data_IF_202632283382
#
_entry.id   IF_202632283382
#
_cell.length_a   1.000
_cell.length_b   1.000
_cell.length_c   1.000
_cell.angle_alpha   90.00
_cell.angle_beta   90.00
_cell.angle_gamma   90.00
#
_symmetry.space_group_name_H-M   'P 1'
#
loop_
_entity.id
_entity.type
_entity.pdbx_description
1 polymer ?
#
# COMPACT_ATOMS: atom_id res chain seq x y z
N UNK A 1 -13.10 14.78 7.51
CA UNK A 1 -12.26 14.48 5.79
C UNK A 1 -12.93 13.44 5.24
N UNK A 2 -13.14 13.25 4.16
CA UNK A 2 -14.00 11.90 3.17
C UNK A 2 -12.41 11.76 1.98
N UNK A 3 -11.78 10.82 1.76
CA UNK A 3 -10.48 10.47 0.90
C UNK A 3 -11.26 9.45 -0.04
N UNK A 4 -10.72 9.32 -1.05
CA UNK A 4 -10.44 8.33 -2.11
C UNK A 4 -9.88 7.11 -1.64
N UNK A 5 -10.00 5.92 -1.79
CA UNK A 5 -8.98 5.07 -1.47
C UNK A 5 -8.75 4.20 -2.90
N UNK A 6 -7.51 3.54 -3.04
CA UNK A 6 -7.72 2.48 -4.10
C UNK A 6 -6.33 1.65 -2.96
N UNK A 7 -6.96 0.19 -3.46
CA UNK A 7 -6.56 -0.98 -2.39
C UNK A 7 -5.50 -2.03 -3.19
N UNK A 8 -4.36 -2.26 -2.95
CA UNK A 8 -3.86 -3.27 -3.75
C UNK A 8 -3.37 -4.00 -2.83
N UNK A 9 -3.42 -5.69 -3.24
CA UNK A 9 -3.36 -6.89 -2.14
C UNK A 9 -2.05 -7.34 -3.08
N UNK A 10 -0.54 -7.41 -2.74
CA UNK A 10 0.36 -8.27 -3.38
C UNK A 10 0.58 -9.72 -2.33
N UNK A 11 0.24 -10.27 -3.26
CA UNK A 11 0.25 -12.00 -2.90
C UNK A 11 0.65 -12.86 -4.76
N UNK A 12 0.97 -13.54 -4.33
CA UNK A 12 1.36 -14.65 -5.57
C UNK A 12 0.11 -15.72 -5.42
N UNK A 13 -0.46 -15.62 -4.66
CA UNK A 13 -1.10 -17.08 -4.28
C UNK A 13 -2.87 -17.03 -3.91
N UNK A 14 -2.86 -15.49 -3.27
CA UNK A 14 -4.52 -15.23 -3.73
C UNK A 14 -5.45 -14.72 -4.94
N UNK A 15 -6.52 -14.33 -4.22
CA UNK A 15 -7.52 -14.01 -5.30
C UNK A 15 -8.70 -12.94 -4.21
N UNK A 16 -9.04 -12.32 -5.51
CA UNK A 16 -10.24 -11.20 -5.23
C UNK A 16 -11.36 -12.19 -3.68
N UNK A 17 -11.67 -13.46 -4.31
CA UNK A 17 -12.44 -14.84 -3.41
C UNK A 17 -12.17 -14.58 -1.83
N UNK A 18 -10.63 -14.71 -1.86
CA UNK A 18 -9.89 -15.59 -0.56
C UNK A 18 -8.88 -14.52 0.07
N UNK A 19 -8.99 -13.53 -0.43
CA UNK A 19 -7.79 -12.31 -0.10
C UNK A 19 -8.88 -11.59 1.52
N UNK A 20 -8.24 -12.13 2.48
CA UNK A 20 -8.88 -12.19 3.46
C UNK A 20 -8.56 -10.65 4.19
N UNK A 21 -7.10 -10.15 3.85
CA UNK A 21 -6.68 -9.39 4.67
C UNK A 21 -6.95 -7.72 3.64
N UNK A 22 -7.32 -8.04 2.19
CA UNK A 22 -8.04 -7.26 1.74
C UNK A 22 -9.54 -6.56 2.13
N UNK A 23 -10.26 -8.03 2.10
CA UNK A 23 -11.35 -7.46 2.94
C UNK A 23 -11.25 -7.31 4.28
N UNK A 24 -11.12 -7.15 5.04
CA UNK A 24 -10.90 -6.56 6.33
C UNK A 24 -10.60 -5.23 5.89
N UNK A 25 -9.75 -4.56 5.59
CA UNK A 25 -9.35 -3.48 4.75
C UNK A 25 -10.41 -2.71 4.44
N UNK A 26 -10.75 -3.53 3.01
CA UNK A 26 -11.93 -2.86 2.97
C UNK A 26 -13.40 -2.52 3.41
N UNK A 27 -13.58 -3.39 4.33
CA UNK A 27 -14.57 -3.16 5.54
C UNK A 27 -14.26 -1.88 6.77
N UNK A 28 -12.68 -1.86 6.69
CA UNK A 28 -12.12 -0.86 7.71
C UNK A 28 -12.59 0.84 7.51
N UNK A 29 -12.13 0.85 5.62
CA UNK A 29 -12.20 1.48 4.48
C UNK A 29 -13.92 2.21 4.60
N UNK A 30 -14.91 1.40 4.69
CA UNK A 30 -16.31 2.07 4.86
C UNK A 30 -17.16 2.33 6.08
N UNK A 31 -15.82 1.83 7.32
CA UNK A 31 -16.59 2.21 8.80
C UNK A 31 -15.99 3.38 9.03
N UNK A 32 -14.90 3.62 8.29
CA UNK A 32 -14.11 5.45 8.22
C UNK A 32 -14.69 6.44 7.48
N UNK A 33 -16.04 5.96 6.81
CA UNK A 33 -16.59 6.44 5.80
C UNK A 33 -15.81 7.48 4.95
N UNK A 34 -14.86 6.37 4.57
CA UNK A 34 -14.09 6.77 3.08
C UNK A 34 -14.17 5.83 2.21
N UNK A 35 -14.31 6.42 0.94
CA UNK A 35 -14.40 5.91 -0.45
C UNK A 35 -13.73 4.49 -1.53
N UNK A 36 -13.94 3.85 -1.31
CA UNK A 36 -13.01 2.60 -1.89
C UNK A 36 -13.34 3.13 -3.50
N UNK A 37 -12.23 3.48 -4.26
CA UNK A 37 -13.17 3.95 -5.61
C UNK A 37 -12.15 2.39 -6.68
N UNK A 38 -11.01 2.02 -6.00
CA UNK A 38 -10.34 0.36 -7.01
C UNK A 38 -9.77 -0.21 -5.77
N UNK A 39 -9.96 -1.85 -6.30
CA UNK A 39 -9.29 -2.79 -5.80
C UNK A 39 -8.87 -3.62 -6.63
N UNK A 40 -7.33 -3.52 -6.53
CA UNK A 40 -6.41 -4.77 -7.70
C UNK A 40 -5.85 -5.77 -6.30
N UNK A 41 -5.81 -6.61 -7.25
CA UNK A 41 -4.33 -7.94 -6.31
C UNK A 41 -3.73 -7.88 -7.77
N UNK A 42 -2.56 -8.70 -7.29
CA UNK A 42 -1.06 -8.16 -8.00
C UNK A 42 0.00 -9.06 -7.49
N UNK A 43 0.80 -9.82 -7.84
CA UNK A 43 1.69 -10.72 -7.72
C UNK A 43 2.94 -9.61 -6.70
N UNK A 44 3.87 -10.25 -6.10
CA UNK A 44 4.84 -9.67 -5.68
C UNK A 44 5.90 -9.94 -6.79
N UNK A 45 5.66 -8.82 -7.56
CA UNK A 45 6.88 -8.66 -8.54
C UNK A 45 6.64 -7.18 -8.56
N UNK A 46 8.27 -6.82 -8.66
CA UNK A 46 8.64 -5.09 -8.72
C UNK A 46 7.27 -4.31 -10.04
N UNK A 47 8.03 -5.21 -11.31
CA UNK A 47 7.12 -4.11 -11.96
C UNK A 47 6.23 -4.52 -12.52
N UNK A 48 5.17 -5.42 -11.78
CA UNK A 48 3.62 -5.34 -11.83
C UNK A 48 3.04 -4.34 -10.53
N UNK A 49 3.65 -4.12 -9.64
CA UNK A 49 3.26 -3.27 -8.42
C UNK A 49 4.16 -2.02 -9.12
N UNK A 50 4.46 -1.83 -9.55
CA UNK A 50 5.03 -0.20 -10.39
C UNK A 50 3.95 0.22 -10.71
N UNK A 51 3.69 -0.90 -12.50
CA UNK A 51 2.59 0.06 -13.05
C UNK A 51 1.49 -0.51 -12.46
N UNK A 52 0.67 -0.45 -11.88
CA UNK A 52 -0.56 -0.34 -10.76
C UNK A 52 -0.49 0.81 -10.57
N UNK A 53 0.45 1.26 -9.66
CA UNK A 53 0.73 2.38 -8.69
C UNK A 53 1.00 3.81 -9.39
N UNK A 54 1.38 3.58 -10.56
CA UNK A 54 1.62 4.57 -11.87
C UNK A 54 0.46 4.71 -12.38
N UNK A 55 -0.23 3.67 -12.78
CA UNK A 55 -1.84 4.08 -13.46
C UNK A 55 -2.62 4.63 -12.35
N UNK A 56 -2.56 3.89 -11.00
CA UNK A 56 -3.38 4.92 -10.11
C UNK A 56 -3.22 6.63 -9.89
N UNK A 57 -1.82 6.63 -9.91
CA UNK A 57 -0.94 7.71 -9.44
C UNK A 57 -1.60 9.07 -10.31
N UNK A 58 -2.06 8.61 -11.62
CA UNK A 58 -2.00 9.44 -12.85
C UNK A 58 -3.58 9.92 -12.50
N UNK A 59 -4.49 9.29 -11.94
CA UNK A 59 -5.74 9.37 -11.48
C UNK A 59 -6.27 10.39 -10.95
N UNK A 60 -6.92 11.35 -11.19
CA UNK A 60 -7.09 12.86 -10.00
C UNK A 60 -8.02 12.41 -8.99
N UNK A 61 -9.07 11.25 -9.06
CA UNK A 61 -9.96 10.80 -7.85
C UNK A 61 -9.38 10.04 -7.29
N UNK A 62 -8.53 9.83 -7.15
CA UNK A 62 -7.97 8.64 -6.17
C UNK A 62 -6.65 9.74 -5.46
N UNK A 63 -7.07 9.46 -4.01
CA UNK A 63 -6.43 10.56 -2.94
C UNK A 63 -5.40 9.42 -2.28
N UNK A 64 -5.19 8.31 -1.59
CA UNK A 64 -4.76 7.63 -1.19
C UNK A 64 -4.93 6.17 -1.86
N UNK A 65 -3.19 5.27 -1.74
CA UNK A 65 -3.22 4.27 -1.77
C UNK A 65 -2.95 3.41 -1.04
N UNK A 66 -3.24 1.96 -0.66
CA UNK A 66 -2.99 1.42 0.59
C UNK A 66 -2.83 0.13 -0.11
N UNK A 67 -1.72 -0.56 0.08
CA UNK A 67 -1.28 -1.98 -0.19
C UNK A 67 -1.03 -2.31 0.95
N UNK A 68 -1.36 -4.30 0.94
CA UNK A 68 -1.03 -4.73 2.20
C UNK A 68 0.06 -5.93 1.39
N UNK A 69 0.85 -6.67 2.10
CA UNK A 69 1.87 -7.94 1.42
C UNK A 69 3.07 -7.07 1.06
N UNK A 70 4.05 -8.40 0.63
CA UNK A 70 4.67 -7.77 0.46
C UNK A 70 6.13 -6.79 1.02
N UNK A 71 5.62 -7.22 2.44
CA UNK A 71 6.53 -6.50 3.23
C UNK A 71 7.99 -6.70 4.07
N UNK A 72 8.14 -8.14 3.88
CA UNK A 72 8.90 -8.45 4.95
C UNK A 72 10.14 -8.91 4.36
N UNK A 73 10.94 -9.87 4.53
CA UNK A 73 12.77 -9.83 4.68
C UNK A 73 12.93 -10.97 3.13
N UNK A 74 12.41 -11.38 2.65
CA UNK A 74 12.48 -12.67 1.81
C UNK A 74 12.85 -11.95 0.09
N UNK A 75 13.39 -12.53 -0.59
CA UNK A 75 13.61 -11.55 -1.98
C UNK A 75 12.81 -11.50 -2.44
N UNK A 76 11.19 -12.04 -2.29
CA UNK A 76 10.02 -11.76 -2.95
C UNK A 76 8.93 -10.76 -2.78
N UNK A 77 9.65 -10.29 -1.31
CA UNK A 77 8.97 -9.50 -0.73
C UNK A 77 9.43 -7.63 -1.12
N UNK A 78 8.58 -7.64 -2.05
CA UNK A 78 9.57 -6.60 -2.84
C UNK A 78 8.60 -5.32 -2.51
N UNK A 79 7.33 -5.06 -2.04
CA UNK A 79 6.48 -3.90 -1.96
C UNK A 79 7.08 -2.58 -1.51
N UNK A 80 8.15 -2.44 -0.58
CA UNK A 80 8.55 -1.12 -0.72
C UNK A 80 9.56 -0.76 -1.33
N UNK A 81 10.35 -1.62 -2.35
CA UNK A 81 11.16 -1.45 -3.40
C UNK A 81 10.46 -0.82 -4.29
N UNK A 82 9.16 -1.41 -4.50
CA UNK A 82 8.32 -0.90 -5.83
C UNK A 82 7.93 0.85 -5.27
N UNK A 83 7.23 1.03 -3.69
CA UNK A 83 7.10 2.41 -3.18
C UNK A 83 8.23 3.69 -3.61
N UNK A 84 9.83 2.67 -3.62
CA UNK A 84 10.86 3.77 -3.32
C UNK A 84 11.01 4.44 -4.56
N UNK A 85 10.38 3.37 -6.45
CA UNK A 85 11.00 3.65 -7.45
C UNK A 85 9.77 5.05 -7.73
N UNK A 86 8.68 5.03 -6.94
CA UNK A 86 7.62 6.35 -7.50
C UNK A 86 7.45 7.44 -6.77
N UNK A 87 8.33 6.93 -5.23
CA UNK A 87 8.11 8.18 -4.29
C UNK A 87 8.86 9.60 -4.73
N UNK A 88 7.79 10.28 -3.88
CA UNK A 88 8.95 11.94 -4.13
C UNK A 88 9.40 11.95 -2.42
N UNK A 89 8.60 11.64 -1.80
CA UNK A 89 8.91 11.73 -0.71
C UNK A 89 8.45 10.17 0.74
N UNK A 90 9.43 10.21 1.53
CA UNK A 90 9.16 9.18 2.47
C UNK A 90 8.93 9.63 3.37
N UNK A 91 8.04 8.55 3.99
CA UNK A 91 7.56 9.11 5.73
C UNK A 91 7.50 8.50 6.86
N UNK A 92 9.16 8.64 7.25
CA UNK A 92 9.25 7.64 8.04
C UNK A 92 8.97 7.21 9.07
N UNK A 93 8.04 8.17 10.06
CA UNK A 93 6.91 8.04 10.96
C UNK A 93 5.68 6.88 10.41
N UNK A 94 5.69 6.79 9.69
CA UNK A 94 4.76 5.95 9.59
C UNK A 94 4.90 4.46 9.77
N UNK A 95 6.02 4.46 8.86
CA UNK A 95 6.70 2.48 10.06
C UNK A 95 6.86 2.28 11.23
N UNK A 96 7.36 3.83 11.80
CA UNK A 96 7.86 3.66 13.36
C UNK A 96 6.45 3.56 14.06
N UNK A 97 5.13 4.02 13.59
CA UNK A 97 4.07 4.10 14.53
C UNK A 97 3.60 2.74 14.09
N UNK A 98 3.56 2.49 13.09
CA UNK A 98 2.77 0.83 12.20
C UNK A 98 3.88 -0.20 13.57
N UNK A 99 5.02 -0.23 13.24
CA UNK A 99 5.60 -1.21 13.72
C UNK A 99 5.52 -0.74 15.44
N UNK A 100 5.27 -0.13 16.20
CA UNK A 100 4.91 0.10 17.40
C UNK A 100 3.48 -0.05 17.64
N UNK A 101 2.50 -0.48 17.15
CA UNK A 101 1.40 -0.92 17.29
C UNK A 101 1.40 -2.41 16.95
N UNK A 102 2.37 -2.71 15.92
CA UNK A 102 1.92 -4.41 15.82
C UNK A 102 3.11 -5.29 16.80
N UNK A 103 3.75 -3.93 17.55
CA UNK A 103 4.40 -5.13 18.99
C UNK A 103 3.53 -5.37 19.46
N UNK A 104 2.08 -5.16 19.96
CA UNK A 104 1.48 -5.50 20.78
C UNK A 104 1.01 -7.02 20.47
N UNK A 105 0.79 -6.92 19.34
CA UNK A 105 -0.31 -8.34 18.63
C UNK A 105 0.92 -9.45 18.12
N UNK A 106 1.75 -8.79 17.39
CA UNK A 106 2.78 -9.84 17.04
C UNK A 106 4.54 -10.05 17.41
N UNK A 107 4.17 -8.66 19.15
CA UNK A 107 5.57 -9.36 19.77
C UNK A 107 6.73 -8.56 18.34
N UNK A 108 7.78 -9.30 19.20
CA UNK A 108 9.33 -8.95 18.23
C UNK A 108 9.69 -9.40 17.04
N UNK A 109 8.38 -10.03 16.68
CA UNK A 109 9.05 -10.45 15.07
C UNK A 109 8.01 -8.82 14.28
N UNK A 110 7.72 -7.56 15.20
CA UNK A 110 7.21 -6.64 14.25
C UNK A 110 8.64 -5.81 13.73
N UNK A 111 9.80 -6.62 14.38
CA UNK A 111 11.02 -5.91 13.90
C UNK A 111 11.45 -6.31 12.28
N UNK A 112 10.94 -7.34 12.25
CA UNK A 112 10.86 -7.97 10.32
C UNK A 112 9.67 -6.76 9.32
N UNK A 113 9.13 -6.49 9.94
CA UNK A 113 8.23 -5.60 9.12
C UNK A 113 9.29 -4.22 8.26
N UNK A 114 9.02 -4.47 6.94
CA UNK A 114 9.29 -3.30 6.19
C UNK A 114 8.37 -1.92 6.05
N UNK A 115 6.94 -1.74 6.50
CA UNK A 115 5.82 -1.28 6.68
C UNK A 115 6.72 0.18 6.28
N UNK A 116 6.04 0.71 5.27
CA UNK A 116 6.27 1.93 5.13
C UNK A 116 5.61 2.71 4.21
N UNK A 117 5.71 4.34 4.17
CA UNK A 117 4.62 5.54 3.76
C UNK A 117 5.92 6.25 2.69
N UNK A 118 4.61 6.63 1.46
CA UNK A 118 5.93 7.21 0.71
C UNK A 118 4.19 8.86 -0.05
N UNK A 119 5.13 9.72 -0.16
CA UNK A 119 4.05 10.73 -0.92
C UNK A 119 4.36 10.56 -2.20
N UNK A 120 3.62 10.89 -3.19
CA UNK A 120 3.54 11.15 -4.60
C UNK A 120 2.76 12.65 -5.01
N UNK A 121 3.42 13.27 -6.10
CA UNK A 121 2.92 14.13 -6.18
C UNK A 121 2.85 14.08 -8.20
N UNK A 122 1.96 14.30 -8.28
CA UNK A 122 0.95 14.03 -9.41
C UNK A 122 1.89 15.43 -10.53
N UNK A 123 1.90 16.65 -9.52
CA UNK A 123 2.30 17.65 -10.15
C UNK A 123 3.36 17.57 -11.30
N UNK A 124 3.39 17.63 -11.54
CA UNK A 124 5.08 17.72 -12.14
C UNK A 124 4.74 18.24 -13.01
N UNK A 125 4.27 18.70 -13.38
CA UNK A 125 4.10 18.24 -13.67
C UNK A 125 4.28 19.19 -14.55
N UNK A 126 4.31 19.55 -14.59
CA UNK A 126 4.18 19.51 -14.99
C UNK A 126 4.41 20.47 -15.35
N UNK A 127 4.54 19.50 -16.02
CA UNK A 127 3.88 20.47 -15.99
C UNK A 127 4.17 21.36 -16.63
N UNK A 128 3.99 21.54 -16.84
CA UNK A 128 4.96 22.53 -16.97
C UNK A 128 5.09 22.94 -17.13
#
# INVERSE_FOLDING_TARGET
MIVNIALLTVTDTRTIDNDKSGAILVNKIKECNHNLVDRKICKDNKEDIVLILKEWTNKKDIDVIISTGGTGLTGRDITPEALDEIADKHIPGFGEVFRTISLKTVGTSSIQSRACAVSYTHLRAHET
#
